data_IF_655354485650
#
_entry.id   IF_655354485650
#
_cell.length_a   1.000
_cell.length_b   1.000
_cell.length_c   1.000
_cell.angle_alpha   90.00
_cell.angle_beta   90.00
_cell.angle_gamma   90.00
#
_symmetry.space_group_name_H-M   'P 1'
#
loop_
_entity.id
_entity.type
_entity.pdbx_description
1 polymer ?
#
# COMPACT_ATOMS: atom_id res chain seq x y z
N UNK A 1 14.71 8.44 -12.02
CA UNK A 1 13.92 7.76 -13.28
C UNK A 1 14.37 8.12 -14.57
N UNK A 2 15.78 7.85 -15.31
CA UNK A 2 15.78 8.46 -16.63
C UNK A 2 15.34 7.42 -17.85
N UNK A 3 14.28 8.49 -18.22
CA UNK A 3 13.47 7.71 -20.39
C UNK A 3 14.69 8.18 -20.49
N UNK A 4 15.31 7.03 -21.49
CA UNK A 4 16.26 7.11 -22.63
C UNK A 4 15.70 7.98 -24.07
N UNK A 5 16.09 8.75 -24.26
CA UNK A 5 15.58 9.72 -24.96
C UNK A 5 15.21 9.30 -26.73
N UNK A 6 13.74 8.93 -27.21
CA UNK A 6 14.18 8.45 -28.33
C UNK A 6 14.66 9.20 -29.61
N UNK A 7 15.57 9.97 -29.34
CA UNK A 7 16.63 10.83 -30.56
C UNK A 7 17.41 10.39 -31.06
N UNK A 8 17.96 9.20 -30.93
CA UNK A 8 19.21 8.89 -31.63
C UNK A 8 18.72 7.65 -32.46
N UNK A 9 17.47 7.37 -33.02
CA UNK A 9 17.24 6.59 -34.40
C UNK A 9 17.29 7.37 -35.47
N UNK A 10 17.37 8.46 -35.50
CA UNK A 10 16.36 9.67 -36.42
C UNK A 10 17.87 9.89 -37.34
N UNK A 11 18.81 9.93 -36.83
CA UNK A 11 20.27 10.73 -37.70
C UNK A 11 20.90 9.88 -38.18
N UNK A 12 20.35 8.22 -38.33
CA UNK A 12 21.56 7.30 -39.20
C UNK A 12 20.82 7.29 -40.80
N UNK A 13 19.13 7.97 -40.79
CA UNK A 13 19.41 7.30 -41.90
C UNK A 13 19.43 8.37 -43.07
N UNK A 14 19.86 9.72 -42.50
CA UNK A 14 19.67 10.82 -43.45
C UNK A 14 21.63 10.60 -44.50
N UNK A 15 22.08 9.91 -43.82
CA UNK A 15 23.61 9.89 -44.31
C UNK A 15 24.18 9.05 -45.86
N UNK A 16 22.87 8.21 -46.17
CA UNK A 16 23.21 6.82 -47.20
C UNK A 16 22.73 7.70 -48.47
N UNK A 17 21.67 8.52 -48.44
CA UNK A 17 21.40 8.74 -49.81
C UNK A 17 22.30 9.90 -50.80
N UNK A 18 23.61 9.51 -50.17
CA UNK A 18 24.15 10.68 -50.75
C UNK A 18 25.24 10.37 -51.66
N UNK A 19 25.38 8.88 -51.66
CA UNK A 19 26.77 8.22 -52.67
C UNK A 19 25.83 7.10 -53.24
N UNK A 20 25.63 7.53 -54.68
CA UNK A 20 25.27 6.45 -55.11
C UNK A 20 26.45 5.30 -55.40
N UNK A 21 25.22 4.05 -55.46
CA UNK A 21 26.03 3.00 -55.49
C UNK A 21 25.92 1.92 -54.22
N UNK A 22 25.04 1.86 -53.35
CA UNK A 22 24.86 0.88 -52.54
C UNK A 22 24.44 -0.64 -53.38
N UNK A 23 25.16 -1.31 -53.22
CA UNK A 23 25.23 -2.81 -53.84
C UNK A 23 24.19 -3.19 -53.42
N UNK A 24 23.29 -4.05 -54.20
CA UNK A 24 21.74 -5.06 -53.65
C UNK A 24 22.22 -5.66 -52.45
N UNK A 25 23.59 -6.11 -52.28
CA UNK A 25 24.56 -6.66 -51.27
C UNK A 25 24.40 -6.04 -50.04
N UNK A 26 24.88 -4.57 -49.91
CA UNK A 26 25.39 -3.59 -48.59
C UNK A 26 23.82 -3.04 -48.12
N UNK A 27 22.79 -3.07 -48.72
CA UNK A 27 21.90 -3.49 -48.57
C UNK A 27 20.96 -4.05 -47.82
N UNK A 28 21.29 -5.49 -48.21
CA UNK A 28 20.40 -6.46 -47.59
C UNK A 28 21.77 -6.62 -46.55
N UNK A 29 22.80 -6.72 -46.30
CA UNK A 29 23.77 -6.65 -45.03
C UNK A 29 22.91 -5.68 -43.70
N UNK A 30 22.70 -4.49 -44.41
CA UNK A 30 22.20 -3.25 -43.33
C UNK A 30 20.83 -3.71 -42.73
N UNK A 31 19.84 -4.18 -43.33
CA UNK A 31 18.64 -4.40 -42.91
C UNK A 31 18.67 -5.81 -42.45
N UNK A 32 19.31 -6.60 -42.36
CA UNK A 32 19.95 -8.01 -41.46
C UNK A 32 20.07 -7.72 -40.10
N UNK A 33 21.52 -6.45 -40.36
CA UNK A 33 21.75 -6.11 -38.79
C UNK A 33 20.76 -5.51 -38.21
N UNK A 34 20.01 -4.52 -39.06
CA UNK A 34 18.72 -3.77 -38.16
C UNK A 34 17.86 -4.87 -37.72
N UNK A 35 17.95 -5.31 -38.56
CA UNK A 35 16.86 -6.93 -37.80
C UNK A 35 17.41 -7.72 -36.70
N UNK A 36 18.25 -7.98 -36.99
CA UNK A 36 19.01 -8.67 -35.38
C UNK A 36 19.27 -7.70 -34.58
N UNK A 37 19.98 -6.45 -34.55
CA UNK A 37 19.36 -5.27 -33.41
C UNK A 37 17.99 -5.40 -32.58
N UNK A 38 16.93 -5.30 -33.58
CA UNK A 38 15.67 -5.11 -33.35
C UNK A 38 15.10 -6.27 -32.44
N UNK A 39 15.48 -7.61 -33.22
CA UNK A 39 15.43 -8.84 -32.61
C UNK A 39 15.93 -8.78 -31.11
N UNK A 40 16.88 -8.53 -31.02
CA UNK A 40 17.97 -8.23 -29.37
C UNK A 40 17.37 -7.39 -28.93
N UNK A 41 17.05 -6.34 -28.98
CA UNK A 41 16.18 -5.67 -28.22
C UNK A 41 14.68 -5.82 -28.09
N UNK A 42 13.80 -6.31 -28.65
CA UNK A 42 12.78 -7.15 -28.20
C UNK A 42 12.92 -8.21 -27.58
N UNK A 43 13.85 -8.81 -27.52
CA UNK A 43 14.13 -9.59 -26.56
C UNK A 43 14.93 -9.66 -25.51
N UNK A 44 15.32 -8.83 -25.30
CA UNK A 44 15.95 -7.89 -23.59
C UNK A 44 14.67 -7.51 -23.08
N UNK A 45 13.82 -6.75 -23.90
CA UNK A 45 12.75 -6.20 -23.39
C UNK A 45 11.94 -6.84 -22.83
N UNK A 46 11.61 -8.37 -23.93
CA UNK A 46 10.24 -9.28 -23.06
C UNK A 46 11.07 -10.14 -21.85
N UNK A 47 12.68 -10.25 -21.51
CA UNK A 47 12.87 -10.56 -20.56
C UNK A 47 12.99 -9.66 -19.83
N UNK A 48 13.27 -8.51 -19.61
CA UNK A 48 13.03 -7.72 -18.28
C UNK A 48 11.46 -7.62 -17.42
N UNK A 49 10.94 -7.89 -18.85
CA UNK A 49 9.67 -7.75 -18.42
C UNK A 49 8.90 -9.02 -17.96
N UNK A 50 9.23 -10.37 -18.03
CA UNK A 50 9.39 -11.37 -17.30
C UNK A 50 9.97 -11.30 -15.96
N UNK A 51 11.22 -11.27 -15.97
CA UNK A 51 11.69 -10.77 -14.50
C UNK A 51 10.80 -9.67 -13.69
N UNK A 52 9.99 -8.67 -14.22
CA UNK A 52 9.43 -7.75 -13.57
C UNK A 52 8.45 -8.32 -12.96
N UNK A 53 7.48 -9.10 -13.90
CA UNK A 53 6.39 -9.92 -13.37
C UNK A 53 6.78 -11.15 -12.47
N UNK A 54 7.92 -11.94 -12.61
CA UNK A 54 8.16 -12.48 -11.53
C UNK A 54 8.13 -12.34 -10.13
N UNK A 55 9.26 -10.74 -10.30
CA UNK A 55 9.53 -10.34 -8.86
C UNK A 55 8.16 -9.71 -7.95
N UNK A 56 6.78 -8.89 -9.18
CA UNK A 56 5.63 -8.67 -8.80
C UNK A 56 5.08 -9.90 -8.05
N UNK A 57 4.93 -11.24 -8.71
CA UNK A 57 4.28 -12.17 -8.18
C UNK A 57 5.39 -12.89 -6.45
N UNK A 58 5.93 -12.72 -6.55
CA UNK A 58 6.80 -12.95 -5.62
C UNK A 58 6.59 -12.09 -4.21
N UNK A 59 6.31 -10.89 -4.41
CA UNK A 59 6.33 -10.17 -3.67
C UNK A 59 4.53 -9.64 -3.21
N UNK A 60 3.52 -9.70 -3.97
CA UNK A 60 2.19 -10.31 -4.19
C UNK A 60 2.12 -11.57 -3.32
N UNK A 61 2.84 -12.51 -3.27
CA UNK A 61 2.80 -13.66 -2.33
C UNK A 61 3.27 -13.57 -1.40
N UNK A 62 4.23 -12.93 -1.01
CA UNK A 62 4.96 -12.56 0.32
C UNK A 62 3.88 -11.58 1.26
N UNK A 63 3.47 -10.63 0.69
CA UNK A 63 2.28 -9.89 0.97
C UNK A 63 0.86 -10.60 1.69
N UNK A 64 0.49 -11.71 0.84
CA UNK A 64 -0.41 -12.29 1.32
C UNK A 64 -0.32 -13.17 2.49
N UNK A 65 1.00 -13.76 2.56
CA UNK A 65 1.15 -14.42 3.27
C UNK A 65 1.33 -13.82 4.96
N UNK A 66 2.04 -12.28 4.74
CA UNK A 66 2.13 -11.64 5.50
C UNK A 66 0.92 -11.32 6.24
N UNK A 67 -0.23 -11.07 5.26
CA UNK A 67 -1.08 -10.54 5.71
C UNK A 67 -2.15 -11.93 6.50
N UNK A 68 -2.03 -12.80 5.64
CA UNK A 68 -2.74 -14.35 6.42
C UNK A 68 -2.15 -14.46 7.98
N UNK A 69 -1.17 -14.15 8.45
CA UNK A 69 -0.18 -14.55 9.17
C UNK A 69 -0.64 -13.31 10.41
N UNK A 70 -1.17 -11.96 10.11
CA UNK A 70 -1.80 -10.94 10.81
C UNK A 70 -2.75 -11.56 11.16
N UNK A 71 -3.86 -12.19 10.28
CA UNK A 71 -5.19 -12.63 11.01
C UNK A 71 -5.68 -13.87 11.35
N UNK A 72 -4.15 -14.55 11.12
CA UNK A 72 -3.94 -15.66 12.24
C UNK A 72 -3.11 -15.77 13.81
N UNK A 73 -2.76 -15.12 13.87
CA UNK A 73 -1.86 -14.50 15.15
C UNK A 73 -1.98 -13.70 15.83
N UNK A 74 -3.06 -12.84 14.98
CA UNK A 74 -2.99 -11.47 16.27
C UNK A 74 -4.92 -11.59 15.87
N UNK A 75 -5.52 -12.26 15.05
CA UNK A 75 -7.05 -12.00 15.53
C UNK A 75 -7.32 -11.01 14.60
N UNK A 76 -6.27 -10.44 13.90
CA UNK A 76 -6.64 -9.31 12.61
C UNK A 76 -7.72 -9.42 12.14
N UNK A 77 -8.53 -8.50 11.79
CA UNK A 77 -9.60 -8.25 10.51
C UNK A 77 -8.89 -7.10 9.41
N UNK A 78 -8.71 -7.63 8.25
CA UNK A 78 -8.48 -7.07 7.24
C UNK A 78 -9.30 -6.77 5.91
N UNK A 79 -9.83 -5.41 5.55
CA UNK A 79 -10.50 -5.29 4.83
C UNK A 79 -10.59 -4.38 3.88
N UNK A 80 -10.52 -4.30 2.58
CA UNK A 80 -10.65 -3.54 1.25
C UNK A 80 -11.91 -2.57 1.34
N UNK A 81 -11.50 -1.41 1.67
CA UNK A 81 -12.16 -0.31 1.68
C UNK A 81 -11.82 0.78 0.56
N UNK A 82 -12.99 1.69 0.05
CA UNK A 82 -12.58 2.73 -0.98
C UNK A 82 -11.24 3.44 -1.38
N UNK A 83 -10.64 3.52 -0.10
CA UNK A 83 -9.58 4.08 -0.38
C UNK A 83 -8.02 3.68 -0.02
N UNK A 84 -8.32 2.01 0.05
CA UNK A 84 -7.17 1.37 0.08
C UNK A 84 -7.43 -0.30 1.29
N UNK A 85 -6.70 -0.22 2.48
CA UNK A 85 -6.95 -1.12 3.33
C UNK A 85 -7.15 -0.88 4.70
N UNK A 86 -8.18 -1.30 4.97
CA UNK A 86 -8.39 -1.35 6.77
C UNK A 86 -7.77 -2.43 7.49
N UNK A 87 -7.25 -1.99 8.66
CA UNK A 87 -6.84 -2.89 9.43
C UNK A 87 -7.25 -2.60 10.61
N UNK A 88 -8.09 -3.84 11.47
CA UNK A 88 -8.51 -3.90 12.68
C UNK A 88 -7.66 -4.75 13.76
N UNK A 89 -6.84 -4.04 14.46
CA UNK A 89 -5.91 -5.03 15.21
C UNK A 89 -6.24 -4.96 17.01
N UNK A 90 -6.45 -5.93 17.72
CA UNK A 90 -7.02 -5.90 18.74
C UNK A 90 -6.16 -4.63 19.59
N UNK A 91 -6.06 -3.73 19.57
CA UNK A 91 -5.80 -2.71 19.94
C UNK A 91 -6.83 -1.85 20.82
N UNK A 92 -7.21 -2.34 22.04
CA UNK A 92 -7.88 -2.08 23.03
C UNK A 92 -7.51 -1.01 24.05
N UNK A 93 -8.22 -0.13 24.48
CA UNK A 93 -7.84 0.76 26.14
C UNK A 93 -9.12 0.19 26.91
N UNK A 94 -8.29 0.41 28.18
CA UNK A 94 -8.99 1.09 29.59
C UNK A 94 -10.09 1.58 29.42
N UNK A 95 -10.85 2.01 30.47
CA UNK A 95 -11.89 3.00 30.65
C UNK A 95 -11.58 4.46 30.87
N UNK A 96 -11.52 4.93 30.35
CA UNK A 96 -10.78 6.36 30.39
C UNK A 96 -9.64 6.48 30.21
N UNK A 97 -8.58 5.34 29.52
CA UNK A 97 -7.13 5.57 29.28
C UNK A 97 -6.98 5.26 27.72
N UNK A 98 -5.97 6.25 27.73
CA UNK A 98 -4.95 6.26 26.16
C UNK A 98 -3.96 5.27 26.34
N UNK A 99 -3.66 5.00 27.45
CA UNK A 99 -2.21 4.10 27.43
C UNK A 99 -1.92 3.18 26.22
N UNK A 100 -1.44 2.79 25.40
CA UNK A 100 -1.33 1.57 24.46
C UNK A 100 -0.84 0.46 25.56
N UNK A 101 -1.93 -0.74 25.57
CA UNK A 101 -1.53 -1.85 26.44
C UNK A 101 -0.15 -2.75 26.25
N UNK A 102 0.58 -3.44 27.27
CA UNK A 102 1.83 -4.31 26.29
C UNK A 102 1.13 -5.45 25.86
N UNK A 103 -0.09 -5.96 25.76
CA UNK A 103 -0.93 -6.83 24.94
C UNK A 103 -1.12 -7.01 23.48
N UNK A 104 -1.23 -5.24 23.37
CA UNK A 104 -1.21 -5.06 22.19
C UNK A 104 -0.02 -5.01 20.95
N UNK A 105 1.26 -4.12 21.84
CA UNK A 105 2.49 -4.55 21.06
C UNK A 105 3.09 -5.16 20.08
N UNK A 106 2.93 -6.85 20.21
CA UNK A 106 3.25 -7.74 19.00
C UNK A 106 2.73 -7.40 17.69
N UNK A 107 1.28 -7.12 18.30
CA UNK A 107 -0.17 -7.00 16.78
C UNK A 107 0.77 -5.42 16.39
N UNK A 108 1.26 -4.44 16.92
CA UNK A 108 1.55 -2.91 16.57
C UNK A 108 2.84 -2.95 15.90
N UNK A 109 4.41 -3.93 16.69
CA UNK A 109 4.79 -4.21 15.55
C UNK A 109 4.75 -4.89 14.54
N UNK A 110 3.90 -5.56 14.50
CA UNK A 110 3.92 -6.77 13.59
C UNK A 110 3.14 -5.71 12.11
N UNK A 111 2.58 -4.72 12.07
CA UNK A 111 1.73 -3.91 11.62
C UNK A 111 2.92 -2.85 10.54
N UNK A 112 3.80 -2.15 11.94
CA UNK A 112 4.56 -1.61 11.59
C UNK A 112 5.79 -2.51 10.41
N UNK A 113 6.33 -3.51 10.86
CA UNK A 113 7.00 -4.53 10.06
C UNK A 113 6.25 -4.57 8.20
N UNK A 114 5.13 -4.52 8.41
CA UNK A 114 4.07 -5.10 7.30
C UNK A 114 4.07 -3.72 6.35
N UNK A 115 3.84 -2.59 6.98
CA UNK A 115 3.92 -1.25 6.70
C UNK A 115 5.38 -1.02 5.84
N UNK A 116 6.52 -0.88 6.86
CA UNK A 116 7.53 -0.89 5.88
C UNK A 116 7.85 -1.49 4.55
N UNK A 117 7.75 -2.87 4.77
CA UNK A 117 7.99 -3.81 3.61
C UNK A 117 6.53 -3.77 2.12
N UNK A 118 5.86 -3.50 2.58
CA UNK A 118 5.08 -3.50 1.83
C UNK A 118 4.33 -2.28 1.09
N UNK A 119 3.89 -1.20 2.37
CA UNK A 119 3.72 -0.18 2.21
C UNK A 119 4.69 1.53 2.10
N UNK A 120 5.59 1.24 1.97
CA UNK A 120 6.74 2.15 1.84
C UNK A 120 6.14 3.64 1.39
N UNK A 121 6.21 4.99 2.25
CA UNK A 121 5.96 5.91 1.64
C UNK A 121 4.37 6.30 1.57
N UNK A 122 3.38 4.82 2.23
CA UNK A 122 1.89 5.24 1.97
C UNK A 122 1.37 5.96 3.31
N UNK A 123 0.36 6.74 3.35
CA UNK A 123 -0.45 7.62 3.99
C UNK A 123 -1.41 6.37 5.16
N UNK A 124 -0.87 6.36 6.22
CA UNK A 124 -1.55 5.83 7.14
C UNK A 124 -2.35 6.42 8.07
N UNK A 125 -3.78 6.49 7.72
CA UNK A 125 -4.69 6.87 8.96
C UNK A 125 -4.88 6.23 10.20
N UNK A 126 -4.62 6.66 11.42
CA UNK A 126 -4.76 6.07 12.70
C UNK A 126 -5.83 6.37 13.00
N UNK A 127 -7.12 5.86 13.35
CA UNK A 127 -8.57 6.29 13.16
C UNK A 127 -8.79 5.63 15.25
N UNK A 128 -9.05 6.72 16.13
CA UNK A 128 -9.55 6.47 17.08
C UNK A 128 -10.64 6.61 17.73
N UNK A 129 -11.02 5.36 18.47
CA UNK A 129 -12.91 5.54 18.92
C UNK A 129 -12.96 5.39 20.52
N UNK A 130 -13.98 5.77 20.82
CA UNK A 130 -14.47 5.55 22.32
C UNK A 130 -15.86 4.85 22.60
N UNK A 131 -15.87 4.82 23.77
CA UNK A 131 -17.43 3.71 23.83
C UNK A 131 -18.27 4.90 23.90
N UNK A 132 -19.57 4.90 24.28
CA UNK A 132 -20.35 5.69 24.35
C UNK A 132 -20.57 6.61 26.12
N UNK A 133 -19.67 6.31 26.63
CA UNK A 133 -20.09 7.13 27.74
C UNK A 133 -18.93 7.83 28.30
N UNK A 134 -20.07 9.00 28.78
CA UNK A 134 -19.12 10.29 28.84
C UNK A 134 -20.03 11.54 27.62
N UNK A 135 -19.52 12.54 27.23
CA UNK A 135 -19.66 13.15 26.59
C UNK A 135 -19.27 13.66 24.79
N UNK A 136 -19.83 13.50 23.96
CA UNK A 136 -19.31 13.31 22.73
C UNK A 136 -17.92 14.72 22.77
N UNK A 137 -17.84 15.20 22.75
CA UNK A 137 -16.69 16.21 22.62
C UNK A 137 -15.53 15.61 23.77
N UNK A 138 -15.56 15.13 25.15
CA UNK A 138 -14.62 14.15 25.81
C UNK A 138 -14.48 13.29 25.02
N UNK A 139 -15.24 12.33 23.94
CA UNK A 139 -15.06 11.34 23.33
C UNK A 139 -14.39 11.77 22.48
N UNK A 140 -14.69 12.46 21.53
CA UNK A 140 -13.74 12.85 20.32
C UNK A 140 -11.83 13.52 21.36
N UNK A 141 -11.82 13.74 21.91
CA UNK A 141 -11.07 14.09 22.81
C UNK A 141 -9.80 12.71 23.29
N UNK A 142 -10.50 12.26 23.84
CA UNK A 142 -10.22 10.99 24.37
C UNK A 142 -9.81 9.92 23.43
N UNK A 143 -10.76 9.83 22.09
CA UNK A 143 -10.16 9.03 21.28
C UNK A 143 -9.20 9.43 20.52
N UNK A 144 -8.78 10.85 20.13
CA UNK A 144 -7.14 11.18 19.79
C UNK A 144 -6.36 11.19 20.40
N UNK A 145 -6.81 11.10 21.65
CA UNK A 145 -5.51 10.85 22.33
C UNK A 145 -5.01 9.29 22.70
N UNK A 146 -6.08 8.48 22.49
CA UNK A 146 -5.86 6.98 21.78
C UNK A 146 -5.18 6.80 20.65
N UNK A 147 -5.89 7.17 19.65
CA UNK A 147 -4.67 7.52 18.06
C UNK A 147 -3.65 7.73 17.90
N UNK A 148 -3.07 9.23 19.33
CA UNK A 148 -1.85 9.68 19.19
C UNK A 148 -0.80 8.76 19.96
N UNK A 149 -1.29 8.41 21.10
CA UNK A 149 -0.48 7.14 21.60
C UNK A 149 0.35 6.15 20.83
N UNK A 150 -0.48 5.61 20.07
CA UNK A 150 -0.48 4.57 18.91
C UNK A 150 0.08 5.11 18.01
N UNK A 151 0.13 6.68 17.12
CA UNK A 151 1.19 6.83 16.37
C UNK A 151 2.85 7.10 17.06
N UNK A 152 2.60 7.54 18.29
CA UNK A 152 3.90 7.86 18.69
C UNK A 152 4.92 6.04 19.14
N UNK A 153 3.94 5.25 20.04
CA UNK A 153 4.38 4.02 19.56
C UNK A 153 5.25 3.47 17.95
N UNK A 154 4.10 3.70 17.29
CA UNK A 154 4.53 3.69 16.04
C UNK A 154 5.78 4.15 15.00
N UNK A 155 5.66 5.24 15.93
CA UNK A 155 7.00 6.11 15.59
C UNK A 155 8.11 5.78 16.12
N UNK A 156 8.10 5.16 17.41
CA UNK A 156 9.21 4.62 18.37
C UNK A 156 9.34 3.48 17.50
N UNK A 157 8.51 2.68 17.11
CA UNK A 157 9.05 0.96 16.24
C UNK A 157 9.80 1.41 14.69
N UNK A 158 10.20 2.91 14.57
CA UNK A 158 10.61 2.94 13.04
C UNK A 158 9.55 3.02 12.20
N UNK A 159 8.38 3.10 11.88
CA UNK A 159 7.62 2.90 10.92
C UNK A 159 7.99 4.32 9.78
N UNK A 160 7.70 4.25 8.65
CA UNK A 160 8.69 4.94 7.26
C UNK A 160 7.19 5.78 6.85
N UNK A 161 6.17 5.08 6.92
CA UNK A 161 4.76 5.80 6.43
C UNK A 161 4.45 7.24 7.12
N UNK A 162 4.03 8.07 6.28
CA UNK A 162 3.32 9.02 6.89
C UNK A 162 1.89 8.86 7.38
N UNK A 163 2.10 9.39 8.58
CA UNK A 163 1.15 8.72 9.78
C UNK A 163 0.17 10.06 9.97
N UNK A 164 -1.50 9.69 10.57
CA UNK A 164 -2.17 10.80 10.42
C UNK A 164 -3.05 10.54 11.10
N UNK A 165 -3.39 10.89 12.29
CA UNK A 165 -4.61 11.22 13.46
C UNK A 165 -5.58 11.61 13.35
N UNK A 166 -7.11 10.81 13.41
CA UNK A 166 -8.39 10.97 13.59
C UNK A 166 -9.12 10.40 15.02
N UNK A 167 -9.79 11.40 15.85
CA UNK A 167 -10.80 10.89 17.14
C UNK A 167 -11.98 10.94 16.24
N UNK A 168 -12.43 9.96 16.44
CA UNK A 168 -13.76 10.02 15.98
C UNK A 168 -15.11 9.69 17.42
N UNK A 169 -14.22 9.66 18.16
CA UNK A 169 -15.29 9.38 19.88
C UNK A 169 -16.45 8.30 19.54
N UNK A 170 -17.50 8.24 19.75
CA UNK A 170 -18.54 7.61 20.17
C UNK A 170 -19.35 7.11 18.53
N UNK A 171 -18.33 7.67 17.82
CA UNK A 171 -19.05 7.60 16.08
C UNK A 171 -18.75 6.14 15.58
N UNK A 172 -20.00 5.58 15.05
CA UNK A 172 -19.38 3.32 14.55
C UNK A 172 -19.00 2.68 15.49
N UNK A 173 -19.98 2.71 16.76
CA UNK A 173 -19.66 1.54 17.34
C UNK A 173 -20.09 0.43 17.05
N UNK A 174 -19.15 -0.20 17.09
CA UNK A 174 -19.01 -1.93 16.74
C UNK A 174 -20.39 -2.38 17.86
N UNK A 175 -20.20 -2.23 18.58
CA UNK A 175 -21.37 -2.85 20.03
C UNK A 175 -22.45 -1.49 20.76
N UNK A 176 -23.86 -1.54 19.70
CA UNK A 176 -24.27 -0.49 20.02
C UNK A 176 -24.75 -0.61 21.10
N UNK A 177 -25.02 0.76 21.89
CA UNK A 177 -24.74 0.90 23.37
C UNK A 177 -24.48 0.53 24.21
N UNK A 178 -23.48 -0.32 24.62
CA UNK A 178 -21.99 -0.57 25.25
C UNK A 178 -21.19 0.09 25.71
N UNK A 179 -21.06 0.34 27.25
CA UNK A 179 -20.51 1.64 27.44
C UNK A 179 -19.55 1.57 28.72
N UNK A 180 -18.96 1.58 29.04
CA UNK A 180 -18.30 1.76 30.07
C UNK A 180 -18.13 0.03 30.37
N UNK A 181 -18.36 -0.37 31.47
CA UNK A 181 -18.49 -1.81 32.18
C UNK A 181 -19.01 -3.04 31.29
N UNK A 182 -19.99 -2.45 30.34
CA UNK A 182 -21.14 -3.30 29.64
C UNK A 182 -20.36 -4.18 29.06
N UNK A 183 -20.73 -5.65 28.60
CA UNK A 183 -20.38 -7.02 27.79
C UNK A 183 -20.24 -5.83 26.49
N UNK A 184 -18.98 -5.82 26.20
CA UNK A 184 -18.24 -5.22 24.64
C UNK A 184 -17.97 -4.08 24.63
N UNK A 185 -18.39 -3.15 25.79
CA UNK A 185 -17.88 -1.87 25.47
C UNK A 185 -16.41 -1.76 25.56
N UNK A 186 -15.41 -2.84 25.83
CA UNK A 186 -14.20 -2.72 25.08
C UNK A 186 -14.06 -3.03 23.68
N UNK A 187 -14.81 -3.03 22.83
CA UNK A 187 -14.72 -3.38 21.17
C UNK A 187 -14.95 -1.96 20.83
N UNK A 188 -15.27 -1.09 21.38
CA UNK A 188 -15.90 0.24 21.15
C UNK A 188 -14.73 1.29 21.45
N UNK A 189 -13.68 0.69 22.51
CA UNK A 189 -12.35 1.46 22.64
C UNK A 189 -11.36 0.88 22.10
N UNK A 190 -10.86 1.12 20.96
CA UNK A 190 -10.25 0.66 19.68
C UNK A 190 -9.46 1.58 18.99
N UNK A 191 -8.49 1.54 18.28
CA UNK A 191 -7.87 1.74 17.21
C UNK A 191 -8.12 0.99 16.00
N UNK A 192 -8.29 1.31 14.53
CA UNK A 192 -8.17 0.75 13.35
C UNK A 192 -7.02 1.75 12.49
N UNK A 193 -6.80 1.09 11.70
CA UNK A 193 -5.56 1.93 10.64
C UNK A 193 -6.31 1.58 9.34
N UNK A 194 -6.11 2.84 8.74
CA UNK A 194 -6.50 2.82 7.14
C UNK A 194 -5.46 2.96 6.58
N UNK A 195 -4.35 2.24 5.48
CA UNK A 195 -3.21 2.58 4.84
C UNK A 195 -3.88 2.93 2.97
N UNK A 196 -4.18 4.33 2.78
CA UNK A 196 -3.74 4.67 1.56
C UNK A 196 -3.57 4.16 0.87
N UNK A 197 -3.88 3.28 -0.65
CA UNK A 197 -2.95 3.52 -1.48
C UNK A 197 -3.36 4.82 -2.61
N UNK A 198 -1.99 4.63 -2.94
CA UNK A 198 -1.81 5.90 -3.94
C UNK A 198 -2.89 5.65 -5.44
N UNK A 199 -3.22 6.48 -5.81
CA UNK A 199 -4.43 6.70 -6.68
C UNK A 199 -3.77 6.07 -8.31
N UNK A 200 -2.80 5.76 -8.48
CA UNK A 200 -2.18 4.81 -9.50
C UNK A 200 -2.90 3.01 -9.55
N UNK A 201 -2.90 2.72 -8.39
CA UNK A 201 -3.08 1.68 -7.37
C UNK A 201 -4.98 1.40 -7.85
N UNK A 202 -5.74 1.78 -8.68
CA UNK A 202 -7.07 1.54 -9.03
C UNK A 202 -7.20 0.20 -10.07
N UNK A 203 -8.12 -0.79 -9.16
CA UNK A 203 -8.25 -1.70 -10.42
C UNK A 203 -9.00 -1.23 -11.39
N UNK A 204 -8.21 -1.63 -12.77
CA UNK A 204 -9.09 -1.26 -14.22
C UNK A 204 -10.21 -1.58 -13.96
N UNK A 205 -11.38 -0.84 -13.85
CA UNK A 205 -13.05 -1.21 -13.91
C UNK A 205 -12.78 -2.07 -15.43
N UNK A 206 -12.89 -3.09 -15.75
CA UNK A 206 -13.01 -3.61 -17.03
C UNK A 206 -14.64 -3.11 -17.49
N UNK A 207 -13.91 -2.19 -18.51
CA UNK A 207 -15.51 -1.89 -19.12
C UNK A 207 -16.21 -3.12 -20.22
N UNK A 208 -17.39 -3.08 -19.69
CA UNK A 208 -18.13 -4.35 -20.09
C UNK A 208 -18.37 -3.34 -21.35
N UNK A 209 -18.04 -3.64 -22.16
CA UNK A 209 -18.24 -3.81 -23.82
C UNK A 209 -20.03 -4.46 -23.90
N UNK A 210 -21.15 -3.77 -23.68
CA UNK A 210 -22.39 -4.15 -24.07
C UNK A 210 -22.43 -4.15 -25.44
N UNK A 211 -22.67 -5.21 -26.22
CA UNK A 211 -22.55 -5.30 -27.73
C UNK A 211 -23.97 -5.89 -27.61
#
# INVERSE_FOLDING_TARGET
MNRPTMTAVTCVLSAVVLTGCATKGALRNAVAEERAAWTAAVDAERSERVASDERLAADLAALRNDLQAMRTEFNAEIEAVAQGLQFMLPVHFSFDDATVRDDATPALERFADIVNRHYAGAMVTVEGFADPAGSARYNVDLSSRRAEAVREYLVEQGITAQLRVVGYGENRLVVPDAAKDDPGAELNRRVVFVIETPAAAQPITMIQSEG
#
